data_IF_526855715130
#
_entry.id   IF_526855715130
#
_cell.length_a   1.000
_cell.length_b   1.000
_cell.length_c   1.000
_cell.angle_alpha   90.00
_cell.angle_beta   90.00
_cell.angle_gamma   90.00
#
_symmetry.space_group_name_H-M   'P 1'
#
loop_
_entity.id
_entity.type
_entity.pdbx_description
1 polymer ?
#
# COMPACT_ATOMS: atom_id res chain seq x y z
N UNK A 1 -15.85 -28.03 -35.64
CA UNK A 1 -16.02 -26.55 -36.76
C UNK A 1 -17.49 -26.90 -36.67
N UNK A 2 -18.00 -26.15 -35.73
CA UNK A 2 -19.61 -25.96 -36.13
C UNK A 2 -20.26 -24.18 -35.50
N UNK A 3 -19.05 -23.92 -35.19
CA UNK A 3 -19.75 -22.26 -34.35
C UNK A 3 -19.51 -20.66 -35.25
N UNK A 4 -18.85 -21.02 -36.60
CA UNK A 4 -18.67 -20.45 -37.25
C UNK A 4 -19.42 -20.47 -38.46
N UNK A 5 -20.77 -20.67 -38.49
CA UNK A 5 -22.11 -20.80 -39.10
C UNK A 5 -22.80 -19.59 -39.78
N UNK A 6 -22.69 -18.33 -40.49
CA UNK A 6 -23.31 -17.49 -40.75
C UNK A 6 -24.71 -17.15 -40.04
N UNK A 7 -25.44 -18.58 -39.64
CA UNK A 7 -26.50 -18.75 -38.91
C UNK A 7 -26.80 -18.19 -37.58
N UNK A 8 -25.40 -19.30 -37.14
CA UNK A 8 -25.52 -18.95 -35.38
C UNK A 8 -25.16 -17.66 -35.05
N UNK A 9 -24.08 -16.66 -36.47
CA UNK A 9 -23.80 -15.56 -35.51
C UNK A 9 -25.02 -14.50 -36.27
N UNK A 10 -25.18 -14.51 -37.21
CA UNK A 10 -26.85 -13.90 -37.02
C UNK A 10 -28.17 -14.17 -36.03
N UNK A 11 -28.20 -15.48 -35.72
CA UNK A 11 -28.98 -15.54 -34.27
C UNK A 11 -28.14 -15.07 -32.83
N UNK A 12 -26.81 -15.28 -32.69
CA UNK A 12 -26.45 -14.20 -31.82
C UNK A 12 -26.83 -12.74 -31.75
N UNK A 13 -26.77 -12.45 -33.21
CA UNK A 13 -26.65 -10.50 -33.81
C UNK A 13 -28.12 -10.51 -33.02
N UNK A 14 -29.17 -11.26 -33.50
CA UNK A 14 -30.74 -11.07 -33.15
C UNK A 14 -30.79 -11.28 -31.42
N UNK A 15 -30.51 -11.65 -30.92
CA UNK A 15 -30.69 -11.97 -29.71
C UNK A 15 -30.18 -10.86 -29.19
N UNK A 16 -28.32 -10.45 -29.53
CA UNK A 16 -27.90 -9.57 -28.86
C UNK A 16 -29.09 -8.06 -29.07
N UNK A 17 -29.05 -7.91 -30.31
CA UNK A 17 -30.24 -6.63 -30.16
C UNK A 17 -31.43 -6.79 -29.62
N UNK A 18 -32.02 -8.13 -29.17
CA UNK A 18 -33.41 -7.98 -28.40
C UNK A 18 -33.17 -7.90 -27.18
N UNK A 19 -31.97 -8.04 -26.68
CA UNK A 19 -31.83 -7.96 -25.68
C UNK A 19 -30.97 -6.50 -25.03
N UNK A 20 -30.71 -5.74 -26.20
CA UNK A 20 -30.45 -4.12 -26.01
C UNK A 20 -31.56 -3.67 -26.48
N UNK A 21 -32.55 -3.77 -26.64
CA UNK A 21 -34.00 -3.37 -27.21
C UNK A 21 -34.78 -3.42 -25.76
N UNK A 22 -34.71 -4.66 -25.21
CA UNK A 22 -35.39 -5.16 -23.72
C UNK A 22 -34.80 -4.25 -22.54
N UNK A 23 -33.94 -3.72 -22.68
CA UNK A 23 -33.59 -2.99 -21.71
C UNK A 23 -33.89 -0.98 -22.41
N UNK A 24 -34.20 -0.87 -23.10
CA UNK A 24 -34.24 -0.06 -23.64
C UNK A 24 -36.00 0.46 -24.10
N UNK A 25 -36.78 -0.25 -23.91
CA UNK A 25 -38.21 -0.67 -23.39
C UNK A 25 -38.57 0.21 -21.43
N UNK A 26 -38.08 -0.15 -20.82
CA UNK A 26 -38.25 0.22 -19.49
C UNK A 26 -38.59 2.07 -19.84
N UNK A 27 -39.79 2.42 -18.80
CA UNK A 27 -39.94 3.81 -18.65
C UNK A 27 -38.59 4.98 -19.00
N UNK A 28 -37.96 5.88 -19.52
CA UNK A 28 -36.72 6.21 -19.35
C UNK A 28 -37.61 7.25 -17.95
N UNK A 29 -36.42 7.16 -17.00
CA UNK A 29 -37.00 8.08 -15.81
C UNK A 29 -35.85 8.89 -16.22
N UNK A 30 -36.37 10.55 -16.10
CA UNK A 30 -35.46 11.72 -16.62
C UNK A 30 -34.66 11.55 -15.79
N UNK A 31 -33.51 11.51 -16.45
CA UNK A 31 -31.99 11.91 -15.97
C UNK A 31 -32.42 13.05 -14.91
N UNK A 32 -32.25 13.32 -13.71
CA UNK A 32 -32.60 14.32 -13.32
C UNK A 32 -31.37 15.06 -12.67
N UNK A 33 -31.10 16.14 -12.54
CA UNK A 33 -29.66 16.84 -12.35
C UNK A 33 -29.91 16.94 -10.57
N UNK A 34 -29.36 16.77 -9.64
CA UNK A 34 -29.20 18.00 -9.02
C UNK A 34 -29.12 19.08 -8.55
N UNK A 35 -29.56 19.83 -8.08
CA UNK A 35 -29.88 21.14 -8.10
C UNK A 35 -29.31 21.82 -7.08
N UNK A 36 -28.97 20.62 -5.50
CA UNK A 36 -28.47 21.16 -4.35
C UNK A 36 -27.40 20.20 -4.22
N UNK A 37 -25.61 20.41 -3.47
CA UNK A 37 -24.72 19.65 -3.28
C UNK A 37 -25.51 18.17 -1.97
N UNK A 38 -26.94 19.01 -1.33
CA UNK A 38 -27.40 17.30 -0.58
C UNK A 38 -28.39 16.36 -1.44
N UNK A 39 -28.02 17.01 -2.74
CA UNK A 39 -28.81 15.84 -3.46
C UNK A 39 -27.98 15.22 -4.66
N UNK A 40 -26.45 15.67 -4.25
CA UNK A 40 -25.60 14.79 -5.25
C UNK A 40 -24.93 13.51 -4.53
N UNK A 41 -25.31 12.79 -5.19
CA UNK A 41 -24.99 11.02 -4.87
C UNK A 41 -23.70 10.97 -3.92
N UNK A 42 -23.89 10.24 -2.51
CA UNK A 42 -22.52 10.24 -2.00
C UNK A 42 -21.41 8.90 -2.51
N UNK A 43 -20.50 9.54 -2.74
CA UNK A 43 -19.58 8.22 -3.92
C UNK A 43 -18.35 7.94 -2.69
N UNK A 44 -18.04 6.86 -2.35
CA UNK A 44 -19.02 5.55 -2.80
C UNK A 44 -19.79 5.70 -1.62
N UNK A 45 -20.97 4.82 -1.95
CA UNK A 45 -22.25 4.80 -0.94
C UNK A 45 -21.71 4.25 0.27
N UNK A 46 -22.28 4.79 1.25
CA UNK A 46 -21.96 4.16 2.45
C UNK A 46 -22.31 3.19 2.81
N UNK A 47 -23.75 2.26 1.84
CA UNK A 47 -24.05 0.94 2.17
C UNK A 47 -22.85 -0.32 1.86
N UNK A 48 -22.40 0.46 0.87
CA UNK A 48 -21.68 -0.43 0.21
C UNK A 48 -20.44 -0.91 1.26
N UNK A 49 -20.06 -0.97 2.43
CA UNK A 49 -19.49 -1.15 3.63
C UNK A 49 -20.31 -1.75 5.23
N UNK A 50 -21.59 -2.20 4.38
CA UNK A 50 -22.70 -2.73 5.78
C UNK A 50 -22.40 -4.10 5.82
N UNK A 51 -21.43 -4.60 4.54
CA UNK A 51 -21.73 -6.14 4.93
C UNK A 51 -20.36 -6.61 5.09
N UNK A 52 -19.74 -6.48 6.62
CA UNK A 52 -18.45 -7.17 6.64
C UNK A 52 -18.89 -8.67 7.94
N UNK A 53 -18.49 -9.67 7.30
CA UNK A 53 -18.33 -10.94 7.92
C UNK A 53 -18.14 -10.63 9.49
N UNK A 54 -18.84 -11.28 10.43
CA UNK A 54 -18.11 -11.55 12.17
C UNK A 54 -16.64 -11.87 12.06
N UNK A 55 -15.60 -11.30 13.08
CA UNK A 55 -14.80 -11.90 13.20
C UNK A 55 -14.25 -12.93 13.79
N UNK A 56 -15.81 -13.94 14.04
CA UNK A 56 -15.76 -15.22 14.47
C UNK A 56 -15.49 -16.41 13.00
N UNK A 57 -16.00 -16.05 12.06
CA UNK A 57 -16.00 -16.77 10.81
C UNK A 57 -14.57 -17.77 10.79
N UNK A 58 -15.14 -18.80 10.68
CA UNK A 58 -14.38 -19.76 10.79
C UNK A 58 -13.88 -20.57 9.88
N UNK A 59 -14.61 -20.24 9.19
CA UNK A 59 -14.42 -21.00 7.81
C UNK A 59 -13.74 -20.50 6.15
N UNK A 60 -13.51 -21.23 5.27
CA UNK A 60 -13.43 -20.86 4.03
C UNK A 60 -14.26 -20.30 3.08
N UNK A 61 -14.22 -18.99 3.07
CA UNK A 61 -15.34 -17.91 2.75
C UNK A 61 -14.98 -17.00 1.52
N UNK A 62 -15.05 -16.59 0.26
CA UNK A 62 -15.05 -15.98 -0.57
C UNK A 62 -15.44 -14.25 -0.10
N UNK A 63 -14.22 -13.30 -0.60
CA UNK A 63 -14.66 -12.22 -0.19
C UNK A 63 -16.17 -11.13 -0.44
N UNK A 64 -16.27 -10.44 0.73
CA UNK A 64 -17.50 -9.71 0.14
C UNK A 64 -17.31 -8.61 -0.27
N UNK A 65 -18.50 -7.90 -0.92
CA UNK A 65 -18.63 -6.38 -1.48
C UNK A 65 -17.94 -5.51 -0.87
N UNK A 66 -17.96 -5.56 0.95
CA UNK A 66 -17.56 -4.67 1.68
C UNK A 66 -16.25 -4.72 1.86
N UNK A 67 -15.60 -6.00 2.15
CA UNK A 67 -13.94 -5.89 2.10
C UNK A 67 -13.04 -5.70 0.84
N UNK A 68 -14.05 -5.67 -0.43
CA UNK A 68 -13.56 -5.51 -2.05
C UNK A 68 -13.46 -4.14 -2.10
N UNK A 69 -14.46 -3.41 -1.24
CA UNK A 69 -14.27 -1.87 -1.26
C UNK A 69 -13.91 -1.40 -0.46
N UNK A 70 -13.38 -1.62 0.59
CA UNK A 70 -12.15 -1.47 1.65
C UNK A 70 -11.38 -1.74 1.03
N UNK A 71 -10.94 -2.44 0.34
CA UNK A 71 -9.58 -3.05 -0.40
C UNK A 71 -9.27 -1.77 -0.94
N UNK A 72 -10.63 -1.60 -2.02
CA UNK A 72 -10.13 -0.46 -3.36
C UNK A 72 -9.90 0.86 -2.41
N UNK A 73 -10.46 1.55 -1.02
CA UNK A 73 -10.67 2.59 -0.34
C UNK A 73 -8.57 2.54 -0.12
N UNK A 74 -8.31 1.62 0.37
CA UNK A 74 -7.05 1.02 1.01
C UNK A 74 -5.99 1.46 -0.47
N UNK A 75 -6.25 0.93 -1.45
CA UNK A 75 -5.24 1.04 -2.70
C UNK A 75 -4.93 2.47 -2.64
N UNK A 76 -6.36 2.94 -3.15
CA UNK A 76 -6.62 4.85 -3.15
C UNK A 76 -5.65 5.20 -2.49
N UNK A 77 -5.63 5.07 -0.70
CA UNK A 77 -5.08 5.42 0.23
C UNK A 77 -3.02 5.42 0.42
N UNK A 78 -3.06 4.02 -0.70
CA UNK A 78 -1.67 4.07 -1.13
C UNK A 78 -1.50 4.99 -2.12
N UNK A 79 -1.95 4.94 -2.81
CA UNK A 79 -1.55 6.03 -4.04
C UNK A 79 -1.26 7.42 -4.19
N UNK A 80 -2.81 7.81 -2.93
CA UNK A 80 -2.28 8.95 -2.39
C UNK A 80 -1.35 9.47 -1.69
N UNK A 81 -0.45 8.13 -0.44
CA UNK A 81 -0.03 8.52 0.27
C UNK A 81 1.76 8.63 -0.38
N UNK A 82 1.83 7.60 -2.13
CA UNK A 82 2.61 7.81 -2.53
C UNK A 82 2.72 9.36 -3.35
N UNK A 83 1.98 9.81 -3.95
CA UNK A 83 1.78 10.94 -4.47
C UNK A 83 2.29 12.20 -3.51
N UNK A 84 1.94 12.24 -2.25
CA UNK A 84 1.64 13.30 -1.47
C UNK A 84 4.00 13.19 -1.19
N UNK A 85 4.57 12.22 -0.97
CA UNK A 85 5.43 11.58 -0.77
C UNK A 85 6.41 12.19 -2.13
N UNK A 86 5.79 11.93 -3.30
CA UNK A 86 6.28 12.66 -4.60
C UNK A 86 6.68 13.89 -4.88
N UNK A 87 5.53 14.92 -4.34
CA UNK A 87 5.67 16.05 -4.56
C UNK A 87 5.75 16.85 -3.47
N UNK A 88 6.23 16.16 -1.69
CA UNK A 88 6.76 17.25 -0.65
C UNK A 88 8.06 17.50 -1.12
N UNK A 89 8.53 18.99 -0.64
CA UNK A 89 9.85 19.83 -0.70
C UNK A 89 10.24 19.56 0.42
N UNK A 90 9.42 19.04 1.57
CA UNK A 90 10.51 19.09 2.80
C UNK A 90 11.12 17.89 2.80
N UNK A 91 10.62 16.80 2.40
CA UNK A 91 11.36 15.41 1.48
C UNK A 91 12.39 15.47 0.45
N UNK A 92 12.40 16.25 -0.32
CA UNK A 92 13.30 16.67 -1.21
C UNK A 92 14.62 17.02 0.01
N UNK A 93 14.22 17.69 0.75
CA UNK A 93 15.39 18.62 1.45
C UNK A 93 16.02 16.95 2.25
N UNK A 94 15.25 16.43 2.99
CA UNK A 94 15.37 15.39 3.68
C UNK A 94 16.39 14.01 2.97
N UNK A 95 15.80 13.65 1.59
CA UNK A 95 16.52 12.84 0.71
C UNK A 95 17.94 13.38 -0.30
N UNK A 96 18.34 14.89 -0.03
CA UNK A 96 18.86 15.25 -0.48
C UNK A 96 18.95 15.66 -1.91
N UNK A 97 17.43 16.19 -2.80
CA UNK A 97 17.23 16.31 -4.07
C UNK A 97 16.90 17.61 -4.13
N UNK A 98 18.09 18.32 -4.81
CA UNK A 98 17.97 19.40 -5.36
C UNK A 98 17.89 20.13 -6.53
N UNK A 99 16.26 20.78 -6.95
CA UNK A 99 16.48 20.85 -7.85
C UNK A 99 17.42 22.14 -9.02
N UNK A 100 17.60 21.62 -10.07
CA UNK A 100 18.82 21.79 -11.25
C UNK A 100 18.00 23.11 -11.91
N UNK A 101 17.76 24.58 -11.54
CA UNK A 101 17.30 25.82 -12.49
C UNK A 101 18.19 26.45 -13.38
N UNK A 102 17.50 26.64 -14.78
CA UNK A 102 18.44 27.13 -15.63
C UNK A 102 17.91 28.88 -15.25
N UNK A 103 18.09 30.10 -15.50
CA UNK A 103 18.35 31.14 -15.57
C UNK A 103 18.10 31.99 -17.15
N UNK A 104 17.44 32.42 -17.93
CA UNK A 104 17.86 32.66 -19.00
C UNK A 104 16.87 33.95 -18.98
N UNK A 105 17.80 34.99 -19.66
CA UNK A 105 17.68 35.72 -20.07
C UNK A 105 16.73 36.19 -21.11
N UNK A 106 15.82 36.95 -21.74
CA UNK A 106 15.07 37.02 -22.37
C UNK A 106 15.35 38.92 -23.07
N UNK A 107 14.63 39.21 -24.64
CA UNK A 107 14.63 39.70 -25.19
C UNK A 107 14.90 41.24 -24.48
N UNK A 108 14.04 41.24 -23.71
CA UNK A 108 13.81 42.43 -23.29
C UNK A 108 14.04 42.53 -22.01
N UNK A 109 15.50 41.63 -21.92
CA UNK A 109 16.20 41.52 -20.49
C UNK A 109 15.32 41.08 -18.91
N UNK A 110 14.06 40.80 -19.71
CA UNK A 110 13.46 39.58 -18.32
C UNK A 110 14.31 38.52 -18.28
N UNK A 111 14.69 38.33 -16.92
CA UNK A 111 15.24 37.07 -16.30
C UNK A 111 13.52 35.81 -15.72
N UNK A 112 14.17 35.27 -16.69
CA UNK A 112 12.73 33.38 -16.88
C UNK A 112 13.68 32.67 -15.92
N UNK A 113 13.38 31.84 -14.53
CA UNK A 113 14.12 30.89 -14.37
C UNK A 113 13.16 29.22 -14.77
N UNK A 114 13.67 28.65 -15.19
CA UNK A 114 13.04 27.93 -16.25
C UNK A 114 12.92 26.22 -15.13
N UNK A 115 11.80 25.57 -15.34
CA UNK A 115 12.01 24.44 -14.53
C UNK A 115 12.86 23.00 -14.53
N UNK A 116 13.30 22.68 -13.45
CA UNK A 116 14.14 21.36 -13.98
C UNK A 116 13.48 20.68 -14.54
N UNK A 117 13.66 19.86 -15.93
CA UNK A 117 12.73 18.94 -16.37
C UNK A 117 13.01 17.60 -15.90
N UNK A 118 14.38 17.47 -15.39
CA UNK A 118 14.75 15.77 -14.49
C UNK A 118 13.78 15.80 -13.37
N UNK A 119 12.97 16.97 -12.87
CA UNK A 119 12.89 16.97 -11.13
C UNK A 119 11.87 15.81 -10.99
N UNK A 120 11.29 15.55 -11.84
CA UNK A 120 9.83 14.46 -11.37
C UNK A 120 10.55 13.20 -11.35
N UNK A 121 11.91 12.39 -12.46
CA UNK A 121 12.85 11.59 -12.16
C UNK A 121 13.37 11.55 -11.26
N UNK A 122 14.20 12.39 -10.64
CA UNK A 122 14.73 12.86 -9.48
C UNK A 122 13.77 12.32 -8.20
N UNK A 123 12.44 12.97 -8.62
CA UNK A 123 11.76 12.68 -6.76
C UNK A 123 10.92 11.32 -7.02
N UNK A 124 11.09 10.21 -8.18
CA UNK A 124 10.53 9.05 -8.46
C UNK A 124 11.83 8.29 -7.42
N UNK A 125 13.01 8.69 -6.98
CA UNK A 125 13.90 7.87 -5.77
C UNK A 125 13.34 7.98 -4.50
N UNK A 126 11.94 9.47 -4.39
CA UNK A 126 11.73 9.01 -2.84
C UNK A 126 10.86 7.94 -2.72
N UNK A 127 9.77 7.05 -3.81
CA UNK A 127 9.38 6.27 -3.45
C UNK A 127 10.08 5.06 -2.61
N UNK A 128 11.21 4.36 -3.38
CA UNK A 128 11.70 3.32 -2.57
C UNK A 128 12.44 3.30 -1.30
N UNK A 129 12.81 4.86 -1.32
CA UNK A 129 13.25 5.13 0.16
C UNK A 129 12.43 5.27 1.36
N UNK A 130 11.43 5.47 0.81
CA UNK A 130 10.08 5.75 2.57
C UNK A 130 9.82 4.15 2.39
N UNK A 131 9.56 3.28 1.14
CA UNK A 131 9.46 1.83 1.80
C UNK A 131 10.50 0.99 2.50
N UNK A 132 11.93 1.65 2.47
CA UNK A 132 12.58 0.94 3.01
C UNK A 132 12.11 1.44 4.74
N UNK A 133 11.94 2.54 5.18
CA UNK A 133 11.65 2.38 6.35
C UNK A 133 10.08 2.35 6.80
N UNK A 134 8.93 1.40 5.64
CA UNK A 134 8.04 1.31 6.15
C UNK A 134 8.22 -0.01 6.90
N UNK A 135 9.06 -0.50 5.65
CA UNK A 135 9.36 -2.17 6.16
C UNK A 135 10.23 -2.24 7.72
N UNK A 136 11.01 -1.28 8.05
CA UNK A 136 11.48 -1.30 9.33
C UNK A 136 10.21 -1.39 10.39
N UNK A 137 9.69 -0.26 10.17
CA UNK A 137 8.93 -0.18 11.32
C UNK A 137 7.85 -1.39 11.28
N UNK A 138 7.32 -1.96 9.92
CA UNK A 138 6.58 -3.24 10.18
C UNK A 138 7.25 -4.25 10.76
N UNK A 139 8.52 -4.52 10.89
CA UNK A 139 9.72 -5.25 11.43
C UNK A 139 9.65 -5.20 12.66
N UNK A 140 9.88 -3.71 13.55
CA UNK A 140 9.60 -3.70 14.94
C UNK A 140 8.61 -3.82 15.36
N UNK A 141 7.37 -3.49 14.52
CA UNK A 141 5.46 -3.39 15.05
C UNK A 141 5.34 -4.87 15.10
N UNK A 142 5.42 -6.17 13.72
CA UNK A 142 5.33 -7.59 14.33
C UNK A 142 5.96 -7.67 15.56
N UNK A 143 7.18 -7.29 16.15
CA UNK A 143 8.05 -8.17 17.16
C UNK A 143 7.12 -7.97 18.59
N UNK A 144 6.57 -6.54 18.26
CA UNK A 144 5.75 -6.20 19.71
C UNK A 144 4.68 -6.96 19.73
N UNK A 145 3.94 -7.62 18.95
CA UNK A 145 2.57 -8.51 18.79
C UNK A 145 3.51 -9.81 19.35
N UNK A 146 4.42 -10.16 18.81
CA UNK A 146 5.12 -11.52 19.43
C UNK A 146 5.71 -11.33 21.01
N UNK A 147 5.59 -10.41 21.14
CA UNK A 147 6.23 -10.37 22.70
C UNK A 147 4.96 -10.26 23.71
N UNK A 148 4.39 -9.59 23.21
CA UNK A 148 2.51 -9.57 23.78
C UNK A 148 2.38 -11.24 24.11
N UNK A 149 2.24 -11.53 22.90
CA UNK A 149 1.89 -13.20 22.50
C UNK A 149 2.70 -14.38 23.65
N UNK A 150 3.86 -13.53 23.82
CA UNK A 150 4.68 -14.87 24.57
C UNK A 150 4.57 -14.81 26.27
N UNK A 151 3.80 -13.00 26.74
CA UNK A 151 3.87 -12.76 27.57
C UNK A 151 2.57 -13.05 28.23
N UNK A 152 1.37 -13.86 27.41
CA UNK A 152 0.27 -14.21 27.99
C UNK A 152 -0.15 -16.07 27.40
N UNK A 153 0.85 -16.76 27.25
CA UNK A 153 0.51 -18.30 26.65
C UNK A 153 -0.80 -19.12 27.27
N UNK A 154 -1.68 -18.68 26.81
CA UNK A 154 -2.73 -19.44 27.44
C UNK A 154 -4.28 -18.86 26.74
N UNK A 155 -4.64 -17.85 26.15
CA UNK A 155 -5.71 -17.41 25.57
C UNK A 155 -5.44 -17.87 24.26
N UNK A 156 -5.21 -19.29 23.62
CA UNK A 156 -5.58 -19.90 22.65
C UNK A 156 -6.54 -20.54 22.18
N UNK A 157 -7.46 -19.57 21.25
CA UNK A 157 -8.87 -19.31 21.37
C UNK A 157 -9.69 -18.52 21.74
N UNK A 158 -9.69 -17.09 20.87
CA UNK A 158 -10.55 -15.97 21.38
C UNK A 158 -10.19 -14.73 20.34
N UNK A 159 -11.00 -14.48 19.93
CA UNK A 159 -11.53 -13.43 18.38
C UNK A 159 -10.64 -11.88 19.82
N UNK A 160 -9.74 -11.44 19.38
CA UNK A 160 -9.70 -9.58 19.16
C UNK A 160 -9.11 -9.74 20.91
N UNK A 161 -7.74 -9.83 21.23
CA UNK A 161 -6.72 -9.28 21.72
C UNK A 161 -7.31 -8.03 21.35
N UNK A 162 -6.89 -6.43 22.19
CA UNK A 162 -7.31 -5.04 21.55
C UNK A 162 -6.44 -4.63 20.35
N UNK A 163 -6.49 -5.22 19.09
CA UNK A 163 -5.72 -5.23 18.19
C UNK A 163 -5.85 -3.54 17.07
N UNK A 164 -4.97 -2.83 18.06
CA UNK A 164 -4.80 -1.53 17.13
C UNK A 164 -4.84 -1.81 15.67
N UNK A 165 -4.96 -1.15 14.93
CA UNK A 165 -4.55 -0.83 13.30
C UNK A 165 -3.15 -0.35 13.36
N UNK A 166 -1.98 -0.64 12.79
CA UNK A 166 -1.11 -0.11 12.57
C UNK A 166 -0.71 1.08 11.35
N UNK A 167 -0.26 2.16 11.46
CA UNK A 167 0.25 3.52 10.96
C UNK A 167 0.06 2.65 9.07
N UNK A 168 -0.55 3.62 8.36
CA UNK A 168 -1.05 3.37 6.83
C UNK A 168 0.23 2.76 6.14
N UNK A 169 1.37 3.01 6.70
CA UNK A 169 2.73 2.84 6.19
C UNK A 169 3.17 1.14 6.54
N UNK A 170 2.74 0.94 7.81
CA UNK A 170 3.00 -0.50 8.30
C UNK A 170 1.92 -1.34 7.67
N UNK A 171 0.80 -1.06 7.27
CA UNK A 171 -0.39 -1.65 6.87
C UNK A 171 -0.16 -2.00 5.42
N UNK A 172 0.77 -0.56 4.96
CA UNK A 172 0.89 -1.17 3.53
C UNK A 172 1.85 -2.51 3.09
N UNK A 173 3.14 -2.31 4.27
CA UNK A 173 3.81 -3.67 3.89
C UNK A 173 3.02 -5.00 4.54
N UNK A 174 2.23 -4.66 5.55
CA UNK A 174 1.96 -5.95 5.81
C UNK A 174 0.44 -6.74 4.85
N UNK A 175 -0.22 -5.38 4.33
CA UNK A 175 -1.06 -5.55 3.11
C UNK A 175 0.03 -6.30 1.91
N UNK A 176 1.48 -6.26 1.51
CA UNK A 176 1.72 -6.13 0.47
C UNK A 176 2.64 -7.75 0.47
N UNK A 177 2.64 -7.90 2.27
CA UNK A 177 3.44 -9.59 1.87
C UNK A 177 2.17 -10.34 2.21
N UNK A 178 0.55 -10.23 2.69
CA UNK A 178 -0.39 -11.24 2.65
C UNK A 178 -0.92 -11.37 1.33
N UNK A 179 -0.21 -10.28 0.12
CA UNK A 179 -0.20 -10.59 -1.14
C UNK A 179 0.88 -11.54 -1.74
N UNK A 180 1.42 -12.38 -0.78
CA UNK A 180 2.41 -12.97 -1.09
C UNK A 180 2.35 -14.12 -0.12
N UNK A 181 1.70 -15.39 -0.84
CA UNK A 181 1.13 -16.80 0.26
C UNK A 181 1.92 -17.49 0.73
N UNK A 182 3.39 -17.56 -0.30
CA UNK A 182 4.07 -18.36 -0.08
C UNK A 182 5.20 -17.64 1.39
N UNK A 183 5.91 -16.63 0.73
CA UNK A 183 6.34 -15.59 1.93
C UNK A 183 5.95 -15.56 3.00
N UNK A 184 4.20 -15.24 3.24
CA UNK A 184 3.75 -15.21 4.36
C UNK A 184 3.77 -16.74 5.33
N UNK A 185 3.38 -17.86 4.75
CA UNK A 185 3.56 -19.24 5.11
C UNK A 185 5.21 -19.05 5.49
N UNK A 186 5.88 -19.16 4.84
CA UNK A 186 7.21 -19.61 5.00
C UNK A 186 8.32 -18.55 6.33
N UNK A 187 7.72 -17.13 6.68
CA UNK A 187 8.06 -16.55 7.80
C UNK A 187 7.22 -16.50 8.88
N UNK A 188 5.73 -16.54 8.53
CA UNK A 188 4.67 -16.08 9.46
C UNK A 188 3.97 -17.33 9.90
N UNK A 189 4.56 -18.77 9.13
CA UNK A 189 3.54 -19.74 10.14
C UNK A 189 3.83 -20.24 11.18
N UNK A 190 2.59 -20.46 12.42
CA UNK A 190 2.87 -20.71 13.30
C UNK A 190 2.81 -19.22 13.93
N UNK A 191 2.95 -18.04 13.57
CA UNK A 191 3.43 -16.85 14.58
C UNK A 191 2.06 -16.10 14.52
N UNK A 192 1.66 -15.42 15.46
CA UNK A 192 0.49 -14.69 15.45
C UNK A 192 -0.44 -14.22 14.44
N UNK A 193 0.56 -13.12 13.33
CA UNK A 193 0.63 -12.45 12.16
C UNK A 193 -0.30 -13.63 11.41
N UNK A 194 -0.03 -14.60 11.23
CA UNK A 194 -0.28 -15.58 10.40
C UNK A 194 -1.87 -16.15 10.40
N UNK A 195 -2.76 -15.72 11.36
CA UNK A 195 -3.92 -16.18 12.07
C UNK A 195 -4.86 -15.31 11.74
N UNK A 196 -3.85 -13.89 11.29
CA UNK A 196 -4.78 -12.47 11.14
C UNK A 196 -5.42 -12.65 10.08
N UNK A 197 -6.34 -12.49 9.80
CA UNK A 197 -7.22 -11.38 8.20
C UNK A 197 -6.92 -9.83 8.72
N UNK A 198 -7.09 -9.31 7.78
CA UNK A 198 -7.31 -7.89 7.49
C UNK A 198 -8.32 -7.24 8.25
N UNK A 199 -8.39 -6.31 8.94
CA UNK A 199 -9.46 -5.58 9.73
C UNK A 199 -10.39 -5.37 8.61
N UNK A 200 -10.59 -5.39 7.31
CA UNK A 200 -11.51 -4.49 6.88
C UNK A 200 -12.56 -3.67 7.06
N UNK A 201 -13.55 -3.95 7.87
CA UNK A 201 -13.74 -3.00 8.85
C UNK A 201 -13.31 -1.98 9.09
N UNK A 202 -12.59 -2.09 9.94
CA UNK A 202 -11.49 -0.85 10.85
C UNK A 202 -10.83 -0.12 9.93
N UNK A 203 -10.68 -0.97 9.09
CA UNK A 203 -9.61 -0.12 7.84
C UNK A 203 -10.59 1.24 7.11
N UNK A 204 -11.85 0.84 6.69
CA UNK A 204 -12.72 1.58 6.33
C UNK A 204 -13.54 2.69 7.13
N UNK A 205 -13.40 1.92 8.55
CA UNK A 205 -13.83 2.79 9.40
C UNK A 205 -12.70 4.10 9.44
N UNK A 206 -11.59 4.03 9.46
CA UNK A 206 -10.62 4.81 9.70
C UNK A 206 -9.52 5.69 8.03
N UNK A 207 -10.69 5.47 7.20
CA UNK A 207 -10.21 6.23 5.94
C UNK A 207 -11.42 7.36 5.94
N UNK A 208 -10.38 8.21 5.38
CA UNK A 208 -11.24 9.39 4.93
C UNK A 208 -11.44 8.99 2.98
N UNK A 209 -12.68 8.39 2.83
CA UNK A 209 -12.83 8.40 1.73
C UNK A 209 -12.73 9.86 0.62
N UNK A 210 -12.52 11.07 1.11
CA UNK A 210 -12.41 12.05 0.19
C UNK A 210 -10.90 12.66 -0.25
N UNK A 211 -10.15 12.52 1.41
CA UNK A 211 -8.85 12.75 1.41
C UNK A 211 -8.13 11.36 0.83
N UNK A 212 -8.84 10.24 0.63
CA UNK A 212 -7.85 8.99 1.06
C UNK A 212 -6.85 9.00 2.01
N UNK A 213 -6.97 9.86 3.43
CA UNK A 213 -5.80 9.53 4.42
C UNK A 213 -6.39 8.64 5.88
N UNK A 214 -5.79 7.63 6.03
CA UNK A 214 -6.29 7.06 6.73
C UNK A 214 -5.71 7.33 8.13
N UNK A 215 -6.32 7.58 9.20
CA UNK A 215 -6.16 8.70 10.48
C UNK A 215 -6.67 7.17 11.60
N UNK A 216 -5.47 7.02 12.60
CA UNK A 216 -5.48 6.34 13.71
C UNK A 216 -5.86 7.44 15.18
N UNK A 217 -6.61 6.59 15.51
CA UNK A 217 -7.72 7.30 17.24
C UNK A 217 -5.69 7.60 17.70
N UNK A 218 -5.96 8.26 18.59
CA UNK A 218 -5.40 8.84 19.65
C UNK A 218 -4.65 7.83 20.40
N UNK A 219 -5.67 6.70 21.03
CA UNK A 219 -4.91 5.52 21.80
C UNK A 219 -4.20 4.65 20.95
N UNK A 220 -4.97 4.40 19.75
CA UNK A 220 -4.12 3.80 19.23
C UNK A 220 -2.39 4.16 18.79
N UNK A 221 -2.37 5.75 18.03
CA UNK A 221 -1.24 5.94 17.84
C UNK A 221 -0.56 6.12 19.44
N UNK A 222 -0.97 6.57 20.61
CA UNK A 222 -0.11 6.42 21.33
C UNK A 222 0.77 5.36 21.78
N UNK A 223 -0.25 4.05 21.49
CA UNK A 223 0.20 2.97 21.83
C UNK A 223 1.31 2.46 20.81
N UNK A 224 1.06 2.79 19.18
CA UNK A 224 1.79 2.26 18.89
C UNK A 224 3.32 2.98 18.96
N UNK A 225 3.69 4.10 19.65
CA UNK A 225 4.42 5.10 19.69
C UNK A 225 5.05 4.48 21.43
N UNK A 226 4.30 4.06 22.12
CA UNK A 226 4.79 3.00 23.10
C UNK A 226 5.41 1.70 23.07
N UNK A 227 4.50 1.23 22.50
CA UNK A 227 4.96 -0.64 21.67
C UNK A 227 6.33 -0.28 20.95
N UNK A 228 6.81 0.78 19.91
CA UNK A 228 7.55 0.33 19.42
C UNK A 228 8.52 1.48 19.24
N UNK A 229 8.20 2.66 19.84
CA UNK A 229 8.61 3.93 19.97
C UNK A 229 9.54 4.52 19.07
N UNK A 230 8.66 4.70 18.25
CA UNK A 230 8.73 5.22 16.51
C UNK A 230 7.68 5.98 16.64
N UNK A 231 7.91 7.06 15.84
CA UNK A 231 6.55 8.36 15.61
C UNK A 231 5.15 7.64 14.97
N UNK A 232 3.89 7.71 15.25
CA UNK A 232 2.69 7.52 14.47
C UNK A 232 3.01 7.40 12.63
N UNK A 233 3.26 8.54 12.26
CA UNK A 233 3.27 9.37 11.21
C UNK A 233 4.48 9.46 10.59
N UNK A 234 4.92 8.12 9.30
CA UNK A 234 6.46 8.18 8.83
C UNK A 234 6.19 9.44 8.22
N UNK A 235 5.20 10.23 7.32
CA UNK A 235 5.45 11.16 6.39
C UNK A 235 5.81 12.91 7.08
N UNK A 236 5.14 12.60 7.91
CA UNK A 236 5.76 14.04 9.11
C UNK A 236 6.76 13.74 9.66
N UNK A 237 7.52 12.96 9.96
CA UNK A 237 8.50 12.01 10.50
C UNK A 237 9.99 12.88 9.16
N UNK A 238 9.52 12.10 8.21
CA UNK A 238 10.23 12.99 6.89
C UNK A 238 10.37 13.92 6.53
N UNK A 239 9.07 14.61 6.75
CA UNK A 239 9.40 15.63 6.56
C UNK A 239 9.68 17.05 7.70
N UNK A 240 10.33 16.16 9.02
CA UNK A 240 11.05 16.84 9.90
C UNK A 240 12.60 16.60 9.78
N UNK A 241 12.61 15.53 9.13
CA UNK A 241 14.21 15.63 8.90
C UNK A 241 15.21 16.06 8.22
N UNK A 242 16.59 16.25 9.15
CA UNK A 242 16.89 17.59 8.75
C UNK A 242 18.08 17.54 7.18
N UNK A 243 17.77 18.81 6.91
CA UNK A 243 18.23 18.46 5.80
C UNK A 243 19.85 18.39 5.55
N UNK A 244 20.19 17.72 4.54
CA UNK A 244 21.93 17.24 4.82
C UNK A 244 22.55 18.98 3.92
N UNK A 245 23.47 19.19 5.30
CA UNK A 245 24.33 20.69 4.53
C UNK A 245 24.97 20.00 3.57
N UNK A 246 24.74 21.06 2.35
CA UNK A 246 25.40 21.35 1.75
C UNK A 246 26.79 21.44 1.51
N UNK A 247 27.72 20.56 1.56
CA UNK A 247 28.90 20.13 1.09
C UNK A 247 29.79 20.97 0.30
N UNK A 248 28.94 21.80 -0.81
CA UNK A 248 29.45 22.35 -1.66
C UNK A 248 29.08 23.99 -1.75
N UNK A 249 28.78 24.49 -0.54
CA UNK A 249 28.61 25.61 0.07
C UNK A 249 29.88 26.61 0.68
N UNK A 250 30.75 25.36 1.20
CA UNK A 250 31.59 26.02 1.56
C UNK A 250 33.11 26.27 1.33
N UNK A 251 32.78 26.85 0.48
CA UNK A 251 34.33 27.94 0.04
C UNK A 251 34.35 29.20 -0.27
N UNK A 252 34.04 29.35 1.12
CA UNK A 252 34.23 30.89 1.56
C UNK A 252 35.90 30.54 2.23
N UNK A 253 36.73 30.94 1.62
CA UNK A 253 38.20 31.16 2.02
C UNK A 253 38.42 32.00 2.89
N UNK A 254 38.01 32.64 3.65
CA UNK A 254 38.04 33.18 4.58
C UNK A 254 38.06 33.35 6.08
N UNK A 255 37.08 32.24 6.17
CA UNK A 255 37.18 31.43 7.82
C UNK A 255 38.53 30.65 8.02
N UNK A 256 39.06 31.39 9.35
CA UNK A 256 40.18 29.88 9.91
C UNK A 256 39.48 28.53 10.50
N UNK A 257 40.04 27.64 9.98
CA UNK A 257 39.52 26.28 10.09
C UNK A 257 39.08 25.73 11.66
N UNK A 258 39.14 26.27 12.45
CA UNK A 258 39.27 26.19 14.02
C UNK A 258 38.04 26.47 14.45
N UNK A 259 37.06 27.23 14.34
CA UNK A 259 35.49 27.44 14.12
C UNK A 259 34.35 27.33 13.68
N UNK A 260 34.57 26.15 12.33
CA UNK A 260 33.77 25.15 12.32
C UNK A 260 33.13 24.58 13.19
N UNK A 261 31.86 24.43 13.69
CA UNK A 261 31.06 23.70 14.14
C UNK A 261 31.39 22.27 13.41
N UNK A 262 32.04 21.49 13.81
CA UNK A 262 31.60 19.92 12.85
C UNK A 262 30.23 19.39 13.02
N UNK A 263 29.63 19.77 12.20
CA UNK A 263 28.15 19.40 11.65
C UNK A 263 28.55 18.41 11.44
N UNK A 264 28.04 17.45 12.89
CA UNK A 264 28.04 15.61 12.60
C UNK A 264 26.93 15.36 11.33
N UNK A 265 27.39 14.38 10.15
CA UNK A 265 26.77 14.74 9.30
C UNK A 265 25.03 13.74 9.17
N UNK A 266 24.31 14.31 9.25
CA UNK A 266 22.86 14.09 9.40
C UNK A 266 22.85 12.76 7.95
N UNK A 267 22.75 11.48 8.04
CA UNK A 267 22.51 10.77 6.67
C UNK A 267 21.62 11.20 5.84
N UNK A 268 21.34 11.30 4.37
CA UNK A 268 20.61 11.13 3.69
C UNK A 268 19.14 10.12 3.97
N UNK A 269 17.88 10.41 4.15
CA UNK A 269 16.96 9.37 4.14
C UNK A 269 17.24 7.91 3.16
N UNK A 270 18.01 8.56 1.40
CA UNK A 270 18.00 7.70 0.86
C UNK A 270 19.22 6.74 0.82
N UNK A 271 19.96 6.82 2.05
CA UNK A 271 21.18 5.99 2.65
C UNK A 271 21.05 4.49 2.84
N UNK A 272 19.38 4.43 3.53
CA UNK A 272 19.30 3.49 4.50
C UNK A 272 18.01 2.73 3.02
N UNK A 273 19.20 1.42 2.78
CA UNK A 273 19.02 0.75 1.50
C UNK A 273 18.73 -0.70 1.95
N UNK A 274 17.83 -1.36 1.60
CA UNK A 274 17.70 -2.74 2.62
C UNK A 274 18.31 -3.72 1.53
N UNK A 275 18.85 -3.26 0.17
CA UNK A 275 19.39 -4.29 -0.66
C UNK A 275 20.66 -4.46 -0.44
N UNK A 276 21.20 -5.58 -0.20
CA UNK A 276 22.37 -6.07 -0.13
C UNK A 276 23.60 -5.98 -1.27
N UNK A 277 23.79 -4.78 -1.69
CA UNK A 277 24.92 -4.44 -2.01
C UNK A 277 25.72 -4.66 -1.27
N UNK A 278 26.56 -5.76 -1.60
CA UNK A 278 28.32 -6.55 -1.01
C UNK A 278 28.96 -5.22 -0.77
N UNK A 279 29.00 -4.06 -1.81
CA UNK A 279 29.62 -2.77 -1.67
C UNK A 279 28.99 -1.80 -1.10
N UNK A 280 27.72 -2.36 -0.10
CA UNK A 280 27.38 -0.81 0.49
C UNK A 280 28.45 -0.54 1.60
N UNK A 281 28.75 0.42 1.55
CA UNK A 281 29.78 0.83 2.46
C UNK A 281 28.78 0.64 3.80
N UNK A 282 29.60 -0.27 4.43
CA UNK A 282 29.40 -0.56 6.26
C UNK A 282 28.77 0.96 6.85
N UNK A 283 27.80 1.03 7.32
CA UNK A 283 27.56 2.30 8.21
C UNK A 283 28.40 2.87 8.85
N UNK A 284 28.92 3.75 8.72
CA UNK A 284 30.03 3.84 9.39
C UNK A 284 29.92 4.16 10.92
N UNK A 285 30.94 3.47 11.72
CA UNK A 285 30.55 2.97 13.05
C UNK A 285 30.65 4.63 13.65
N UNK A 286 31.10 5.75 12.84
CA UNK A 286 31.01 6.63 13.88
C UNK A 286 29.90 8.02 13.66
N UNK A 287 29.01 7.65 13.07
CA UNK A 287 27.71 8.50 12.94
C UNK A 287 26.71 8.51 14.31
N UNK A 288 27.18 9.19 15.07
CA UNK A 288 26.57 9.41 15.70
C UNK A 288 25.40 10.34 15.77
N UNK A 289 24.16 10.54 15.55
CA UNK A 289 23.15 11.42 15.35
C UNK A 289 22.73 12.23 16.27
N UNK A 290 23.79 13.37 16.91
CA UNK A 290 23.95 14.09 18.36
C UNK A 290 22.31 14.75 17.85
N UNK A 291 21.64 14.73 19.23
CA UNK A 291 20.02 15.13 19.03
C UNK A 291 19.20 14.71 18.26
N UNK A 292 19.39 13.75 18.11
CA UNK A 292 18.15 13.01 17.15
C UNK A 292 17.70 11.85 17.27
N UNK A 293 17.19 11.77 18.97
CA UNK A 293 17.36 9.82 19.28
C UNK A 293 16.46 9.22 18.48
N UNK A 294 14.92 9.81 17.76
CA UNK A 294 14.15 8.79 17.35
C UNK A 294 15.35 8.55 15.57
N UNK A 295 15.87 9.33 15.13
CA UNK A 295 16.88 8.74 14.02
C UNK A 295 17.73 7.77 14.54
N UNK A 296 18.47 7.76 15.43
CA UNK A 296 19.30 7.06 16.03
C UNK A 296 18.67 5.41 15.51
N UNK A 297 17.31 5.81 16.32
CA UNK A 297 16.78 4.44 17.05
C UNK A 297 16.08 3.94 15.76
N UNK A 298 15.59 4.52 14.30
CA UNK A 298 15.94 3.68 12.85
C UNK A 298 16.96 3.08 12.38
N UNK A 299 18.16 3.74 12.75
CA UNK A 299 19.44 2.75 12.52
C UNK A 299 19.90 2.26 12.63
N UNK A 300 19.47 1.83 14.27
CA UNK A 300 19.51 0.88 14.75
C UNK A 300 18.86 -0.70 14.39
N UNK A 301 17.17 -0.53 14.31
CA UNK A 301 16.66 -1.27 13.64
C UNK A 301 16.83 -1.47 11.84
N UNK A 302 17.31 -0.27 11.25
CA UNK A 302 18.09 -0.50 10.23
C UNK A 302 19.09 -1.83 9.93
N UNK A 303 19.86 -1.60 10.93
CA UNK A 303 21.12 -2.32 10.79
C UNK A 303 20.64 -3.82 11.18
N UNK A 304 19.94 -4.08 12.16
CA UNK A 304 19.31 -5.59 12.57
C UNK A 304 18.48 -5.75 11.41
N UNK A 305 17.44 -4.99 10.65
CA UNK A 305 16.41 -5.88 9.47
C UNK A 305 17.56 -6.24 8.22
N UNK A 306 18.82 -5.37 7.89
CA UNK A 306 19.92 -5.33 7.01
C UNK A 306 20.52 -6.79 7.18
N UNK A 307 20.42 -7.38 8.36
CA UNK A 307 20.93 -8.81 8.51
C UNK A 307 19.93 -9.43 7.92
N UNK A 308 18.79 -9.84 7.55
CA UNK A 308 17.85 -10.88 6.94
C UNK A 308 17.39 -10.19 5.78
N UNK A 309 16.98 -11.63 4.49
CA UNK A 309 16.71 -11.38 3.17
C UNK A 309 15.20 -10.73 3.66
N UNK A 310 14.45 -11.42 5.02
CA UNK A 310 13.11 -10.99 4.46
C UNK A 310 12.55 -9.48 4.40
N UNK A 311 13.37 -8.51 5.46
CA UNK A 311 13.17 -7.03 4.73
C UNK A 311 13.44 -6.58 3.13
N UNK A 312 14.41 -7.04 1.98
CA UNK A 312 14.80 -6.58 0.95
C UNK A 312 13.07 -7.46 0.05
N UNK A 313 13.08 -8.50 0.74
CA UNK A 313 11.49 -9.52 -0.01
C UNK A 313 10.77 -8.37 0.45
N UNK A 314 10.22 -7.97 1.81
CA UNK A 314 9.11 -6.84 1.98
C UNK A 314 9.25 -5.81 1.10
N UNK A 315 10.19 -5.37 0.81
CA UNK A 315 10.33 -4.05 0.47
C UNK A 315 9.85 -4.73 -1.07
N UNK A 316 10.70 -5.45 -1.49
CA UNK A 316 10.37 -5.29 -2.91
C UNK A 316 8.99 -5.83 -3.69
N UNK A 317 8.69 -6.72 -2.40
CA UNK A 317 6.80 -6.93 -2.41
C UNK A 317 6.15 -5.48 -2.03
N UNK A 318 6.37 -4.64 -1.71
CA UNK A 318 5.21 -3.50 -2.12
C UNK A 318 5.48 -2.88 -3.10
N UNK A 319 6.80 -2.65 -3.64
CA UNK A 319 7.14 -1.93 -5.08
C UNK A 319 6.79 -2.58 -5.94
N UNK A 320 6.79 -4.01 -6.11
CA UNK A 320 5.88 -4.85 -7.34
C UNK A 320 4.55 -4.44 -7.13
N UNK A 321 3.65 -4.16 -6.11
CA UNK A 321 2.30 -3.73 -5.93
C UNK A 321 1.85 -2.62 -6.46
N UNK A 322 2.86 -1.13 -6.81
CA UNK A 322 2.83 0.19 -7.18
C UNK A 322 2.05 -0.23 -8.40
N UNK A 323 2.48 -1.19 -9.33
CA UNK A 323 1.76 -1.00 -10.63
C UNK A 323 0.38 -1.97 -10.85
N UNK A 324 0.35 -2.70 -9.66
CA UNK A 324 -1.19 -3.16 -9.44
C UNK A 324 -2.21 -1.34 -8.73
N UNK A 325 -1.96 -1.26 -7.82
CA UNK A 325 -2.54 0.51 -7.24
C UNK A 325 -2.33 1.67 -8.76
N UNK A 326 -1.73 2.09 -9.50
CA UNK A 326 -2.01 2.66 -10.66
C UNK A 326 -2.53 2.08 -11.34
N UNK A 327 -2.79 0.66 -11.57
CA UNK A 327 -3.85 0.19 -12.95
C UNK A 327 -5.61 0.56 -12.25
N UNK A 328 -5.65 0.33 -10.96
CA UNK A 328 -7.01 0.29 -9.96
C UNK A 328 -6.95 1.68 -10.02
N UNK A 329 -6.26 3.05 -9.72
CA UNK A 329 -6.26 4.19 -9.49
C UNK A 329 -7.13 4.59 -11.02
N UNK A 330 -6.43 4.37 -11.25
CA UNK A 330 -6.75 4.89 -13.30
C UNK A 330 -7.93 4.44 -13.52
N UNK A 331 -8.85 3.36 -12.99
CA UNK A 331 -10.14 2.98 -12.99
C UNK A 331 -10.74 3.54 -12.40
N UNK A 332 -10.37 4.48 -11.07
CA UNK A 332 -11.62 4.91 -10.39
C UNK A 332 -13.08 3.87 -10.14
N UNK A 333 -12.47 3.15 -9.74
CA UNK A 333 -13.83 1.55 -9.37
C UNK A 333 -14.96 2.18 -8.31
N UNK A 334 -13.81 2.26 -7.09
CA UNK A 334 -14.38 3.05 -6.09
C UNK A 334 -15.57 4.70 -5.99
N UNK A 335 -14.96 5.30 -7.17
CA UNK A 335 -15.68 6.37 -7.38
C UNK A 335 -16.97 6.02 -8.64
N UNK A 336 -17.51 4.78 -8.61
CA UNK A 336 -18.13 4.51 -9.71
C UNK A 336 -19.44 4.44 -9.13
N UNK A 337 -20.96 4.91 -9.55
CA UNK A 337 -21.99 4.16 -8.60
C UNK A 337 -22.23 2.97 -8.77
N UNK A 338 -21.70 2.37 -9.88
CA UNK A 338 -21.65 0.38 -10.02
C UNK A 338 -20.89 -0.04 -9.85
N UNK A 339 -19.93 0.82 -8.22
CA UNK A 339 -19.20 -0.15 -8.08
C UNK A 339 -19.70 -1.49 -7.56
N UNK A 340 -20.49 -1.29 -6.28
CA UNK A 340 -21.15 -3.19 -6.24
C UNK A 340 -21.75 -3.80 -6.89
N UNK A 341 -22.17 -3.67 -8.07
CA UNK A 341 -22.40 -4.22 -9.15
C UNK A 341 -20.97 -5.24 -9.89
N UNK A 342 -19.88 -3.87 -10.08
CA UNK A 342 -18.76 -3.99 -10.71
C UNK A 342 -17.68 -5.14 -9.66
N UNK A 343 -18.01 -5.15 -8.10
CA UNK A 343 -17.05 -5.82 -7.05
C UNK A 343 -18.52 -7.42 -7.38
N UNK A 344 -19.14 -7.40 -7.18
CA UNK A 344 -20.23 -8.90 -7.25
C UNK A 344 -20.05 -9.51 -8.51
N UNK A 345 -19.65 -8.85 -9.76
CA UNK A 345 -19.63 -9.99 -11.10
C UNK A 345 -17.96 -10.46 -10.80
N UNK A 346 -17.47 -9.30 -10.36
CA UNK A 346 -15.60 -9.46 -10.45
C UNK A 346 -15.54 -11.03 -9.26
N UNK A 347 -16.05 -10.78 -7.90
CA UNK A 347 -16.14 -11.82 -7.18
C UNK A 347 -17.16 -13.08 -7.92
N UNK A 348 -17.94 -13.34 -8.37
CA UNK A 348 -18.42 -14.50 -9.12
C UNK A 348 -17.59 -14.77 -10.27
N UNK A 349 -17.15 -14.12 -10.86
CA UNK A 349 -15.37 -14.30 -12.03
C UNK A 349 -14.35 -14.80 -11.15
N UNK A 350 -14.34 -14.58 -10.14
CA UNK A 350 -12.74 -15.23 -8.99
C UNK A 350 -13.04 -16.74 -8.44
N UNK A 351 -14.32 -16.85 -8.36
CA UNK A 351 -15.05 -18.08 -7.53
C UNK A 351 -14.88 -19.02 -8.74
N UNK A 352 -14.98 -18.77 -10.34
CA UNK A 352 -14.83 -19.31 -11.44
C UNK A 352 -13.01 -19.95 -11.60
N UNK A 353 -12.69 -18.49 -11.27
CA UNK A 353 -10.79 -18.81 -11.98
C UNK A 353 -10.38 -19.33 -10.37
N UNK A 354 -10.64 -19.50 -9.26
CA UNK A 354 -10.46 -20.58 -8.27
C UNK A 354 -10.71 -22.20 -9.09
N UNK A 355 -11.74 -22.18 -9.62
CA UNK A 355 -12.16 -23.56 -10.10
C UNK A 355 -11.50 -24.18 -11.47
N UNK A 356 -10.81 -23.17 -12.24
CA UNK A 356 -10.11 -23.01 -13.47
C UNK A 356 -8.66 -23.60 -12.84
N UNK A 357 -8.13 -22.90 -11.52
CA UNK A 357 -7.12 -23.31 -11.06
C UNK A 357 -7.31 -24.71 -10.66
N UNK A 358 -8.16 -24.68 -10.36
CA UNK A 358 -8.83 -26.37 -9.58
C UNK A 358 -8.05 -27.30 -10.50
N UNK A 359 -8.96 -27.38 -11.89
CA UNK A 359 -9.24 -28.09 -12.79
C UNK A 359 -7.87 -28.65 -13.60
N UNK A 360 -7.20 -27.25 -13.89
CA UNK A 360 -6.28 -27.14 -14.74
C UNK A 360 -4.55 -26.92 -13.78
N UNK A 361 -4.60 -27.73 -12.90
CA UNK A 361 -3.09 -27.63 -11.85
C UNK A 361 -1.52 -27.48 -12.98
N UNK A 362 -1.11 -26.39 -12.59
CA UNK A 362 0.34 -26.41 -13.04
C UNK A 362 -0.12 -25.18 -14.28
N UNK A 363 -1.02 -25.10 -14.83
CA UNK A 363 -1.21 -24.30 -15.64
C UNK A 363 -1.26 -22.68 -15.19
N UNK A 364 -0.76 -21.64 -15.45
CA UNK A 364 -0.45 -20.22 -15.77
C UNK A 364 -1.70 -19.59 -15.78
N UNK A 365 -2.35 -18.96 -15.12
CA UNK A 365 -3.60 -18.31 -15.12
C UNK A 365 -2.89 -16.83 -15.39
N UNK A 366 -3.45 -15.88 -15.72
CA UNK A 366 -3.35 -14.23 -15.42
C UNK A 366 -4.89 -13.74 -15.42
N UNK A 367 -4.84 -13.34 -13.83
CA UNK A 367 -6.48 -12.78 -13.74
C UNK A 367 -6.49 -11.30 -14.82
N UNK A 368 -7.75 -10.93 -14.77
CA UNK A 368 -8.11 -9.47 -15.40
C UNK A 368 -8.10 -8.74 -13.66
N UNK A 369 -8.55 -7.38 -13.75
CA UNK A 369 -8.24 -6.21 -12.63
C UNK A 369 -9.26 -6.74 -12.02
N UNK A 370 -10.60 -7.15 -12.18
CA UNK A 370 -12.21 -7.31 -10.96
C UNK A 370 -11.63 -8.80 -10.60
N UNK A 371 -11.23 -9.89 -11.06
CA UNK A 371 -10.87 -11.34 -10.49
C UNK A 371 -9.74 -10.75 -9.50
N UNK A 372 -8.41 -10.07 -9.78
CA UNK A 372 -7.43 -9.98 -9.27
C UNK A 372 -7.13 -9.08 -8.00
N UNK A 373 -8.28 -7.83 -8.47
CA UNK A 373 -8.75 -7.51 -6.65
C UNK A 373 -9.97 -8.51 -6.03
N UNK A 374 -10.79 -9.14 -6.29
CA UNK A 374 -10.69 -10.27 -5.65
C UNK A 374 -10.35 -10.84 -4.85
N UNK A 375 -9.24 -11.61 -5.75
CA UNK A 375 -8.21 -12.79 -5.06
C UNK A 375 -7.09 -12.17 -4.49
N UNK A 376 -6.65 -10.67 -4.30
CA UNK A 376 -5.79 -10.31 -3.55
C UNK A 376 -6.51 -9.54 -2.24
N UNK A 377 -7.78 -9.41 -2.16
CA UNK A 377 -8.53 -9.25 -0.87
C UNK A 377 -9.03 -10.59 -0.42
N UNK A 378 -8.95 -12.03 -1.03
CA UNK A 378 -9.30 -13.22 -0.41
C UNK A 378 -7.72 -13.45 0.04
N UNK A 379 -7.02 -13.19 -0.39
CA UNK A 379 -5.42 -13.36 -0.03
C UNK A 379 -4.93 -12.70 1.50
N UNK A 380 -5.51 -11.44 1.66
CA UNK A 380 -6.17 -11.01 2.94
C UNK A 380 -6.71 -11.39 3.90
N UNK A 381 -7.06 -12.66 3.75
CA UNK A 381 -7.52 -13.65 5.18
C UNK A 381 -6.43 -14.45 5.42
N UNK A 382 -5.50 -14.36 5.04
CA UNK A 382 -4.31 -14.67 6.13
C UNK A 382 -4.60 -16.50 5.87
N UNK A 383 -4.72 -17.08 7.21
CA UNK A 383 -4.43 -18.54 7.40
C UNK A 383 -5.61 -19.40 6.61
N UNK A 384 -6.51 -18.46 6.93
CA UNK A 384 -8.09 -19.30 6.04
C UNK A 384 -8.19 -18.76 4.50
N UNK A 385 -7.35 -18.18 3.85
CA UNK A 385 -6.92 -18.52 2.64
C UNK A 385 -6.46 -19.27 2.41
N UNK A 386 -5.20 -19.78 2.82
CA UNK A 386 -4.09 -20.56 2.78
C UNK A 386 -5.08 -22.13 3.36
N UNK A 387 -5.76 -22.36 4.17
CA UNK A 387 -6.24 -23.68 4.60
C UNK A 387 -7.33 -23.83 3.73
N UNK A 388 -8.07 -22.86 3.12
CA UNK A 388 -8.93 -23.34 2.27
C UNK A 388 -9.06 -23.50 0.83
N UNK A 389 -7.77 -22.71 0.42
CA UNK A 389 -7.84 -23.48 -1.40
C UNK A 389 -6.84 -24.53 -1.21
N UNK A 390 -6.15 -24.78 -0.01
CA UNK A 390 -5.47 -26.40 0.40
C UNK A 390 -6.52 -27.04 0.10
N UNK A 391 -8.07 -26.82 0.99
CA UNK A 391 -9.06 -27.60 1.27
C UNK A 391 -9.90 -27.86 -0.03
N UNK A 392 -9.63 -26.91 -1.40
CA UNK A 392 -10.27 -27.19 -2.47
C UNK A 392 -9.54 -27.81 -3.52
N UNK A 393 -8.07 -28.01 -3.19
CA UNK A 393 -7.57 -28.77 -4.02
C UNK A 393 -6.74 -27.42 -5.26
N UNK A 394 -7.11 -26.30 -5.28
CA UNK A 394 -6.31 -25.22 -5.55
C UNK A 394 -5.38 -24.79 -5.02
N UNK A 395 -3.92 -25.36 -6.30
CA UNK A 395 -2.31 -25.29 -5.81
C UNK A 395 -2.16 -23.72 -6.34
N UNK A 396 -1.92 -22.63 -5.11
CA UNK A 396 -1.61 -21.79 -5.11
C UNK A 396 -0.06 -21.66 -5.55
N UNK A 397 0.24 -21.06 -6.89
CA UNK A 397 1.73 -21.51 -6.96
C UNK A 397 2.81 -21.50 -5.61
N UNK A 398 3.36 -22.71 -5.46
CA UNK A 398 4.68 -23.30 -4.81
C UNK A 398 3.84 -23.65 -2.99
N UNK A 399 2.76 -24.18 -2.95
CA UNK A 399 1.81 -24.54 -1.85
C UNK A 399 0.96 -25.91 -2.98
#
# INVERSE_FOLDING_TARGET
MGLDSPVHMQALHTRGKSTISSFTGGKKLPYVLAEAKSEQPVIPSPDLFSDFPDHKATGFRLPTISECAAHLELLETFYVLRQRILRSQKIDGAMGIVPERETKTGVNYDKKTLKDPKLWEKRQKKWPAFVEFAVIRFLVWRRTLQTLQERQPGETGGTTREFYLPPVDVLMVWHALMLNPLLFFKHFHGKPLYNMAMPWRKVAELIDSNAWVLTLPETASAKFESDTALSTDLFAFLERWPPVPDLNTGTDSTKPNNERPLAVPVPRATAMKLAVDANAPAADPQFTIEGHPEIQKYFDEFKRASETDLAAQLRDAVIRQTSFIDKMNNRLWIRSPFVSSTLRRGIGRYEKFLELMRVYPGRMFVPTLDIDLAWHTHQCQGSLYAKGTIKMGVRVLGL
#
